data_IF_810058291209
#
_entry.id   IF_810058291209
#
_cell.length_a   1.000
_cell.length_b   1.000
_cell.length_c   1.000
_cell.angle_alpha   90.00
_cell.angle_beta   90.00
_cell.angle_gamma   90.00
#
_symmetry.space_group_name_H-M   'P 1'
#
loop_
_entity.id
_entity.type
_entity.pdbx_description
1 polymer ?
#
# COMPACT_ATOMS: atom_id res chain seq x y z
N UNK A 1 19.56 18.34 15.80
CA UNK A 1 17.68 17.87 15.96
C UNK A 1 18.31 16.53 14.23
N UNK A 2 18.09 15.37 14.83
CA UNK A 2 18.47 14.69 13.32
C UNK A 2 17.69 14.06 12.89
N UNK A 3 17.56 14.71 11.65
CA UNK A 3 16.88 14.58 10.40
C UNK A 3 16.62 12.98 9.64
N UNK A 4 15.72 12.23 10.02
CA UNK A 4 15.53 11.11 9.72
C UNK A 4 15.36 11.14 7.62
N UNK A 5 15.79 10.99 6.86
CA UNK A 5 15.01 11.54 5.66
C UNK A 5 14.41 10.47 4.99
N UNK A 6 14.43 9.12 5.51
CA UNK A 6 13.23 8.38 5.36
C UNK A 6 12.00 8.71 5.51
N UNK A 7 11.32 9.61 6.29
CA UNK A 7 9.84 10.27 6.88
C UNK A 7 9.52 11.22 5.81
N UNK A 8 10.33 11.60 4.91
CA UNK A 8 10.23 13.16 4.06
C UNK A 8 9.27 12.40 3.06
N UNK A 9 8.85 11.69 2.25
CA UNK A 9 8.02 11.31 1.73
C UNK A 9 6.50 11.33 2.08
N UNK A 10 6.60 10.56 3.30
CA UNK A 10 5.21 10.41 4.38
C UNK A 10 4.67 11.39 4.44
N UNK A 11 5.39 12.17 5.00
CA UNK A 11 5.15 14.17 5.27
C UNK A 11 4.80 14.48 4.16
N UNK A 12 5.26 14.55 3.15
CA UNK A 12 4.41 15.09 1.40
C UNK A 12 3.33 14.67 1.40
N UNK A 13 2.86 13.18 1.27
CA UNK A 13 1.79 13.28 1.25
C UNK A 13 0.48 13.62 1.93
N UNK A 14 0.97 13.44 3.70
CA UNK A 14 0.15 14.29 4.12
C UNK A 14 -0.50 15.48 4.38
N UNK A 15 1.09 16.11 3.94
CA UNK A 15 0.85 17.67 3.80
C UNK A 15 -0.16 17.98 2.39
N UNK A 16 -0.06 17.36 1.48
CA UNK A 16 -1.14 17.63 -0.08
C UNK A 16 -2.64 17.09 0.59
N UNK A 17 -2.72 15.67 1.24
CA UNK A 17 -4.26 15.37 1.84
C UNK A 17 -4.71 16.46 2.58
N UNK A 18 -3.90 17.10 3.94
CA UNK A 18 -4.27 18.22 4.43
C UNK A 18 -4.71 19.28 3.80
N UNK A 19 -4.27 19.63 2.78
CA UNK A 19 -4.18 20.67 1.84
C UNK A 19 -5.43 20.76 1.28
N UNK A 20 -6.01 19.67 0.41
CA UNK A 20 -7.40 19.09 -0.12
C UNK A 20 -8.36 18.90 0.87
N UNK A 21 -8.41 18.36 2.04
CA UNK A 21 -9.25 18.98 3.40
C UNK A 21 -9.77 19.62 3.20
N UNK A 22 -8.66 21.01 3.88
CA UNK A 22 -8.89 22.12 4.09
C UNK A 22 -9.59 22.69 3.04
N UNK A 23 -9.15 23.14 1.89
CA UNK A 23 -9.56 23.74 0.40
C UNK A 23 -11.63 22.66 0.22
N UNK A 24 -11.69 22.14 0.79
CA UNK A 24 -13.25 20.91 1.02
C UNK A 24 -13.42 20.70 -0.53
N UNK A 25 -12.33 20.18 -1.41
CA UNK A 25 -12.34 19.55 -2.96
C UNK A 25 -12.65 17.71 -2.56
N UNK A 26 -11.72 17.71 -0.88
CA UNK A 26 -12.13 16.36 -0.78
C UNK A 26 -12.65 16.04 0.71
N UNK A 27 -13.69 14.97 1.10
CA UNK A 27 -14.55 14.59 2.35
C UNK A 27 -13.86 13.26 2.73
N UNK A 28 -13.85 13.21 4.05
CA UNK A 28 -13.38 11.91 4.63
C UNK A 28 -14.40 11.41 5.13
N UNK A 29 -15.19 10.14 5.43
CA UNK A 29 -16.39 9.75 5.67
C UNK A 29 -15.20 7.98 6.14
N UNK A 30 -15.94 7.96 7.69
CA UNK A 30 -15.39 6.71 8.01
C UNK A 30 -16.36 5.69 7.66
N UNK A 31 -15.79 4.62 7.07
CA UNK A 31 -16.95 3.09 6.66
C UNK A 31 -16.22 2.05 7.16
N UNK A 32 -17.05 1.66 8.09
CA UNK A 32 -16.84 0.11 8.83
C UNK A 32 -16.16 -0.68 7.94
N UNK A 33 -15.15 -1.62 8.73
CA UNK A 33 -14.22 -2.37 7.30
C UNK A 33 -15.01 -3.32 6.65
N UNK A 34 -16.27 -4.26 7.28
CA UNK A 34 -17.36 -5.38 6.62
C UNK A 34 -17.79 -4.20 5.73
N UNK A 35 -17.66 -3.33 5.39
CA UNK A 35 -18.46 -2.42 4.20
C UNK A 35 -17.39 -1.59 3.25
N UNK A 36 -15.90 -1.97 3.91
CA UNK A 36 -14.59 -1.48 2.83
C UNK A 36 -14.28 -2.01 1.60
N UNK A 37 -15.05 -1.63 0.10
CA UNK A 37 -15.21 -2.51 -0.77
C UNK A 37 -13.43 -2.44 -1.60
N UNK A 38 -13.10 -1.23 -1.03
CA UNK A 38 -11.75 -1.37 -1.45
C UNK A 38 -10.72 -2.19 -0.78
N UNK A 39 -11.05 -2.97 0.36
CA UNK A 39 -10.09 -3.22 0.84
C UNK A 39 -9.48 -4.49 0.59
N UNK A 40 -10.23 -5.06 -0.35
CA UNK A 40 -9.14 -6.55 -1.18
C UNK A 40 -8.27 -5.76 -2.46
N UNK A 41 -8.80 -4.87 -2.75
CA UNK A 41 -8.24 -4.24 -3.99
C UNK A 41 -6.49 -3.33 -2.96
N UNK A 42 -6.97 -3.11 -1.76
CA UNK A 42 -5.19 -2.15 -1.26
C UNK A 42 -4.48 -3.41 -0.10
N UNK A 43 -5.29 -4.05 -0.03
CA UNK A 43 -4.50 -4.99 0.74
C UNK A 43 -3.92 -5.91 -0.30
N UNK A 44 -2.73 -6.69 0.38
CA UNK A 44 -1.73 -7.26 -0.45
C UNK A 44 -2.08 -8.89 -0.84
N UNK A 45 -2.83 -9.16 -2.37
CA UNK A 45 -3.00 -10.18 -2.06
C UNK A 45 -2.41 -11.44 -1.90
N UNK A 46 -2.94 -12.73 -1.16
CA UNK A 46 -1.56 -13.55 -1.11
C UNK A 46 -0.60 -14.06 -2.07
N UNK A 47 0.26 -14.38 -1.87
CA UNK A 47 1.34 -14.55 -3.31
C UNK A 47 0.26 -15.51 -4.14
N UNK A 48 0.31 -16.90 -3.58
CA UNK A 48 -0.99 -17.31 -4.67
C UNK A 48 -1.77 -17.16 -4.92
N UNK A 49 -2.51 -15.97 -4.47
CA UNK A 49 -3.55 -15.29 -5.19
C UNK A 49 -3.11 -14.57 -6.83
N UNK A 50 -2.27 -13.69 -6.26
CA UNK A 50 -1.37 -13.15 -7.37
C UNK A 50 -0.54 -13.84 -8.15
N UNK A 51 0.08 -15.19 -7.88
CA UNK A 51 0.56 -16.01 -8.75
C UNK A 51 -0.28 -16.67 -9.85
N UNK A 52 -1.98 -17.01 -9.04
CA UNK A 52 -2.50 -17.51 -10.01
C UNK A 52 -3.49 -17.02 -11.13
N UNK A 53 -3.45 -15.18 -10.57
CA UNK A 53 -3.55 -14.53 -11.12
C UNK A 53 -3.15 -14.02 -13.09
N UNK A 54 -1.64 -13.86 -12.14
CA UNK A 54 -0.88 -13.21 -13.16
C UNK A 54 -0.32 -14.79 -14.30
N UNK A 55 -0.63 -15.48 -13.91
CA UNK A 55 -0.27 -16.92 -15.12
C UNK A 55 -0.80 -16.63 -16.41
N UNK A 56 0.00 -16.28 -17.42
CA UNK A 56 -0.32 -16.18 -18.83
C UNK A 56 -0.16 -14.48 -19.19
N UNK A 57 -0.46 -13.46 -18.34
CA UNK A 57 0.17 -12.40 -18.27
C UNK A 57 1.50 -11.91 -18.89
N UNK A 58 2.69 -12.77 -18.98
CA UNK A 58 3.92 -12.52 -19.29
C UNK A 58 4.24 -11.65 -17.86
N UNK A 59 3.95 -11.66 -16.49
CA UNK A 59 4.61 -10.79 -15.39
C UNK A 59 5.54 -12.21 -15.20
N UNK A 60 6.75 -11.58 -14.36
CA UNK A 60 7.48 -12.48 -13.78
C UNK A 60 7.18 -12.17 -12.26
N UNK A 61 7.16 -13.29 -11.94
CA UNK A 61 6.73 -13.53 -10.68
C UNK A 61 7.97 -13.28 -9.12
N UNK A 62 7.90 -12.56 -8.32
CA UNK A 62 8.49 -12.39 -7.39
C UNK A 62 8.69 -13.51 -6.28
N UNK A 63 9.92 -14.19 -7.00
CA UNK A 63 9.94 -15.24 -5.85
C UNK A 63 11.16 -14.80 -4.57
N UNK A 64 10.51 -14.73 -3.67
CA UNK A 64 11.67 -14.42 -2.43
C UNK A 64 12.01 -15.54 -2.21
N UNK A 65 13.52 -16.00 -2.45
CA UNK A 65 14.17 -16.68 -2.06
C UNK A 65 14.56 -16.07 -0.49
N UNK A 66 13.69 -16.50 0.45
CA UNK A 66 14.41 -16.38 1.64
C UNK A 66 15.07 -17.60 2.11
N UNK A 67 16.27 -17.79 1.55
CA UNK A 67 17.68 -18.60 1.74
C UNK A 67 17.84 -18.32 3.05
N UNK A 68 16.87 -18.77 4.28
CA UNK A 68 17.46 -18.61 5.70
C UNK A 68 19.15 -19.14 5.81
N UNK A 69 20.02 -18.46 5.58
CA UNK A 69 21.41 -19.21 6.26
C UNK A 69 21.25 -18.32 7.74
N UNK A 70 20.90 -19.71 8.53
CA UNK A 70 21.37 -19.84 10.04
C UNK A 70 22.84 -19.84 10.22
N UNK A 71 23.79 -19.37 10.11
CA UNK A 71 24.87 -19.50 11.12
C UNK A 71 25.13 -18.47 11.84
#
# INVERSE_FOLDING_TARGET
>A
MMYNGKSHHIRRRHNTVRELLSSGIITVDYVKSKDNVSDPLIKGLSREGVERTSKGMGLRPRTSQHGGNST
#
